data_IF_716592176164
#
_entry.id   IF_716592176164
#
_cell.length_a   1.000
_cell.length_b   1.000
_cell.length_c   1.000
_cell.angle_alpha   90.00
_cell.angle_beta   90.00
_cell.angle_gamma   90.00
#
_symmetry.space_group_name_H-M   'P 1'
#
loop_
_entity.id
_entity.type
_entity.pdbx_description
1 polymer ?
#
# COMPACT_ATOMS: atom_id res chain seq x y z
N UNK A 1 -15.17 -0.26 6.03
CA UNK A 1 -14.68 -0.48 4.66
C UNK A 1 -13.47 0.46 4.86
N UNK A 2 -12.45 0.52 4.41
CA UNK A 2 -11.37 1.53 4.33
C UNK A 2 -10.78 2.52 5.48
N UNK A 3 -11.64 2.67 5.80
CA UNK A 3 -11.79 4.10 7.44
C UNK A 3 -10.52 5.12 6.96
N UNK A 4 -9.66 5.21 7.87
CA UNK A 4 -8.35 6.27 7.62
C UNK A 4 -7.79 5.68 5.95
N UNK A 5 -7.88 4.85 5.42
CA UNK A 5 -6.96 4.17 4.40
C UNK A 5 -7.97 4.59 3.05
N UNK A 6 -9.50 5.12 2.96
CA UNK A 6 -9.99 5.68 1.97
C UNK A 6 -9.68 6.64 0.66
N UNK A 7 -8.78 8.05 1.61
CA UNK A 7 -8.22 8.77 0.20
C UNK A 7 -6.73 8.28 0.07
N UNK A 8 -6.63 7.53 0.46
CA UNK A 8 -5.00 6.47 0.23
C UNK A 8 -5.08 5.92 -1.06
N UNK A 9 -6.00 5.23 -0.42
CA UNK A 9 -6.35 3.85 -1.66
C UNK A 9 -7.02 4.14 -3.22
N UNK A 10 -7.88 5.62 -2.56
CA UNK A 10 -8.80 5.98 -3.95
C UNK A 10 -7.29 6.65 -4.63
N UNK A 11 -6.73 7.69 -3.88
CA UNK A 11 -5.56 8.52 -4.83
C UNK A 11 -4.40 7.28 -5.36
N UNK A 12 -4.29 6.89 -4.79
CA UNK A 12 -3.45 5.11 -5.57
C UNK A 12 -3.94 4.61 -6.62
N UNK A 13 -5.19 4.19 -7.14
CA UNK A 13 -5.64 4.11 -7.88
C UNK A 13 -5.95 5.18 -9.23
N UNK A 14 -6.58 5.89 -8.98
CA UNK A 14 -5.83 7.40 -9.50
C UNK A 14 -4.58 7.78 -10.00
N UNK A 15 -3.93 7.58 -9.49
CA UNK A 15 -2.46 7.83 -9.95
C UNK A 15 -1.86 6.70 -10.37
N UNK A 16 -2.02 5.40 -10.22
CA UNK A 16 -1.79 4.19 -11.02
C UNK A 16 -1.78 4.18 -12.45
N UNK A 17 -3.65 4.80 -12.78
CA UNK A 17 -4.36 4.79 -14.04
C UNK A 17 -3.60 6.31 -14.48
N UNK A 18 -3.49 7.16 -14.17
CA UNK A 18 -3.29 8.77 -14.33
C UNK A 18 -1.72 8.70 -15.18
N UNK A 19 -1.08 8.75 -13.92
CA UNK A 19 0.71 8.72 -14.20
C UNK A 19 1.36 7.37 -14.24
N UNK A 20 1.21 6.37 -14.17
CA UNK A 20 1.39 4.90 -14.32
C UNK A 20 0.54 4.30 -15.90
N UNK A 21 -0.32 4.97 -16.38
CA UNK A 21 -0.97 4.72 -17.67
C UNK A 21 -1.46 2.96 -17.24
N UNK A 22 -1.73 2.26 -16.13
CA UNK A 22 -2.21 1.05 -15.71
C UNK A 22 -3.93 1.33 -15.88
N UNK A 23 -4.17 -0.89 -16.80
CA UNK A 23 -5.89 -0.38 -16.79
C UNK A 23 -6.53 -0.34 -15.28
N UNK A 24 -7.86 -0.17 -15.21
CA UNK A 24 -8.52 -0.07 -14.44
C UNK A 24 -8.34 -1.52 -13.22
N UNK A 25 -8.01 -2.56 -13.70
CA UNK A 25 -8.17 -3.97 -13.26
C UNK A 25 -6.47 -3.80 -12.32
N UNK A 26 -5.38 -3.38 -13.31
CA UNK A 26 -4.06 -3.76 -12.83
C UNK A 26 -4.35 -2.38 -11.85
N UNK A 27 -4.66 -1.24 -11.83
CA UNK A 27 -4.47 -0.57 -10.47
C UNK A 27 -5.09 -0.48 -9.34
N UNK A 28 -6.25 -1.44 -9.33
CA UNK A 28 -6.91 -2.14 -8.00
C UNK A 28 -5.93 -3.27 -7.94
N UNK A 29 -5.40 -3.96 -8.43
CA UNK A 29 -4.51 -5.22 -8.18
C UNK A 29 -3.23 -4.49 -7.69
N UNK A 30 -2.77 -3.65 -7.90
CA UNK A 30 -1.39 -2.79 -7.34
C UNK A 30 -1.09 -3.11 -5.85
N UNK A 31 0.13 -3.76 -5.62
CA UNK A 31 0.44 -4.05 -3.94
C UNK A 31 -0.23 -2.15 -3.80
N UNK A 32 -0.75 -2.26 -2.36
CA UNK A 32 -0.61 -1.23 -1.40
C UNK A 32 -0.21 -1.22 -0.27
N UNK A 33 0.10 -0.16 0.33
CA UNK A 33 1.21 0.64 1.28
C UNK A 33 0.13 1.69 2.38
N UNK A 34 0.04 2.07 3.68
CA UNK A 34 -0.56 2.71 4.49
C UNK A 34 0.42 3.28 5.57
N UNK A 35 0.54 4.29 5.54
CA UNK A 35 1.44 4.80 6.72
C UNK A 35 0.23 5.35 7.86
N UNK A 36 0.37 4.12 9.39
CA UNK A 36 -0.62 4.73 10.51
C UNK A 36 0.11 4.65 11.48
N UNK A 37 -0.08 5.50 12.30
CA UNK A 37 0.96 5.82 13.84
C UNK A 37 2.24 5.50 14.01
N UNK A 38 2.95 5.74 12.98
CA UNK A 38 4.09 5.52 12.65
C UNK A 38 5.09 4.57 12.41
N UNK A 39 3.90 3.46 11.97
CA UNK A 39 4.49 1.91 10.83
C UNK A 39 3.94 2.11 9.84
N UNK A 40 4.61 1.87 8.59
CA UNK A 40 4.61 1.70 7.25
C UNK A 40 4.13 0.02 7.15
N UNK A 41 2.19 0.39 7.02
CA UNK A 41 2.16 -1.36 6.69
C UNK A 41 1.48 -1.52 5.14
N UNK A 42 2.91 -2.58 4.93
CA UNK A 42 3.54 -2.97 3.23
C UNK A 42 2.47 -4.42 2.81
N UNK A 43 1.96 -4.18 1.98
CA UNK A 43 1.27 -6.09 1.47
C UNK A 43 2.72 -6.63 0.91
N UNK A 44 2.29 -8.06 0.96
CA UNK A 44 3.69 -8.93 0.76
C UNK A 44 3.90 -9.49 -0.53
N UNK A 45 3.28 -8.59 -0.97
CA UNK A 45 3.55 -8.41 -2.64
C UNK A 45 4.78 -7.57 -3.81
N UNK A 46 4.86 -6.03 -2.38
CA UNK A 46 5.77 -5.62 -2.38
C UNK A 46 6.97 -5.97 -2.38
N UNK A 47 8.10 -5.10 -3.00
CA UNK A 47 9.68 -6.48 -3.60
C UNK A 47 10.64 -5.79 -2.19
N UNK A 48 11.50 -6.96 -1.79
CA UNK A 48 12.15 -6.81 -0.69
C UNK A 48 13.61 -5.72 -1.17
N UNK A 49 13.80 -5.35 -2.25
CA UNK A 49 14.37 -4.00 -2.78
C UNK A 49 13.90 -2.82 -1.98
N UNK A 50 12.24 -2.72 -2.12
CA UNK A 50 11.76 -1.19 -1.93
C UNK A 50 11.75 -1.55 0.07
N UNK A 51 11.28 -3.01 0.31
CA UNK A 51 11.30 -2.83 2.01
C UNK A 51 12.19 -2.35 2.40
N UNK A 52 13.69 -3.03 1.71
CA UNK A 52 14.76 -2.55 2.42
C UNK A 52 15.40 -1.14 2.06
N UNK A 53 15.00 -0.90 1.65
CA UNK A 53 15.25 0.80 1.09
C UNK A 53 14.31 1.86 1.75
N UNK A 54 13.29 1.26 2.33
CA UNK A 54 12.10 2.00 2.84
C UNK A 54 12.72 2.17 4.49
N UNK A 55 13.39 0.58 4.88
CA UNK A 55 13.99 0.59 5.89
C UNK A 55 15.23 1.61 6.42
N UNK A 56 16.18 1.32 5.56
CA UNK A 56 17.23 2.58 5.26
C UNK A 56 16.96 3.89 5.63
N UNK A 57 15.65 4.64 5.25
CA UNK A 57 15.80 6.00 5.44
C UNK A 57 14.88 5.99 6.33
N UNK A 58 14.62 4.99 7.28
CA UNK A 58 14.16 5.32 8.66
C UNK A 58 12.78 4.84 8.93
N UNK A 59 11.88 4.21 7.96
CA UNK A 59 10.53 3.68 8.16
C UNK A 59 10.57 2.82 8.67
N UNK A 60 9.88 2.43 9.99
CA UNK A 60 9.27 1.37 10.63
C UNK A 60 8.57 0.75 9.73
N UNK A 61 8.58 -0.64 8.80
CA UNK A 61 7.75 -1.59 8.11
C UNK A 61 7.05 -2.66 9.32
N UNK A 62 5.90 -2.93 8.79
CA UNK A 62 5.16 -3.91 9.27
C UNK A 62 4.37 -4.91 7.87
N UNK A 63 5.14 -6.08 7.37
CA UNK A 63 5.14 -6.49 6.48
C UNK A 63 3.47 -7.65 6.65
N UNK A 64 2.08 -7.59 6.23
CA UNK A 64 1.19 -8.33 6.24
C UNK A 64 0.81 -9.46 5.61
N UNK A 65 0.46 -10.31 6.04
CA UNK A 65 -0.01 -11.62 6.31
C UNK A 65 -0.77 -12.06 5.30
N UNK A 66 -0.88 -13.01 4.20
CA UNK A 66 -1.11 -13.73 3.55
C UNK A 66 -3.15 -13.38 3.34
N UNK A 67 -3.35 -13.02 2.47
CA UNK A 67 -5.06 -12.27 2.24
C UNK A 67 -5.29 -10.96 3.59
N UNK A 68 -3.98 -10.45 4.05
CA UNK A 68 -4.67 -9.08 4.49
C UNK A 68 -4.43 -7.77 3.50
N UNK A 69 -5.24 -7.14 3.39
CA UNK A 69 -5.27 -5.82 3.01
C UNK A 69 -5.04 -4.69 3.45
N UNK A 70 -4.57 -3.98 3.04
CA UNK A 70 -4.00 -3.02 4.10
C UNK A 70 -5.84 -1.77 4.56
N UNK A 71 -6.62 -2.12 3.52
CA UNK A 71 -7.71 -1.61 3.15
C UNK A 71 -8.64 -2.52 4.71
N UNK A 72 -8.51 -3.16 5.46
CA UNK A 72 -9.48 -4.24 5.92
C UNK A 72 -9.26 -4.21 7.59
N UNK A 73 -8.04 -3.65 7.89
CA UNK A 73 -7.36 -3.36 8.83
C UNK A 73 -8.24 -1.83 9.77
N UNK A 74 -8.61 -1.19 9.40
CA UNK A 74 -9.19 -0.07 10.08
C UNK A 74 -10.84 0.25 10.35
N UNK A 75 -11.08 -1.16 10.98
CA UNK A 75 -12.91 -1.53 11.85
C UNK A 75 -12.12 -0.95 13.53
#
# INVERSE_FOLDING_TARGET
MGGQYQPVGQVHVLNSILDYNMSPQEAISFPRAFHFNNIYKLEKSISEEIKTGLSKIGHQLNILKENMEVGKQLK
#
